data_IF_364740304538
#
_entry.id   IF_364740304538
#
_cell.length_a   1.000
_cell.length_b   1.000
_cell.length_c   1.000
_cell.angle_alpha   90.00
_cell.angle_beta   90.00
_cell.angle_gamma   90.00
#
_symmetry.space_group_name_H-M   'P 1'
#
loop_
_entity.id
_entity.type
_entity.pdbx_description
1 polymer ?
#
# COMPACT_ATOMS: atom_id res chain seq x y z
N UNK A 1 35.97 5.52 37.56
CA UNK A 1 35.49 5.27 36.22
C UNK A 1 34.35 4.29 36.50
N UNK A 2 33.34 5.47 35.98
CA UNK A 2 32.87 5.17 34.51
C UNK A 2 32.40 3.36 33.97
N UNK A 3 31.46 3.13 33.67
CA UNK A 3 29.79 3.82 32.96
C UNK A 3 29.22 2.96 33.20
N UNK A 4 27.54 2.78 33.77
CA UNK A 4 26.53 2.47 33.27
C UNK A 4 26.13 2.22 31.91
N UNK A 5 26.22 1.28 31.02
CA UNK A 5 25.66 0.90 29.77
C UNK A 5 25.03 1.45 29.64
N UNK A 6 23.77 2.02 28.87
CA UNK A 6 22.53 2.30 27.98
C UNK A 6 22.52 1.53 27.44
N UNK A 7 21.39 0.51 27.41
CA UNK A 7 20.73 -0.48 26.59
C UNK A 7 19.71 0.40 26.30
N UNK A 8 19.72 0.50 24.71
CA UNK A 8 19.16 1.45 23.79
C UNK A 8 18.30 -0.41 23.32
N UNK A 9 16.67 0.06 23.98
CA UNK A 9 15.88 -0.51 23.59
C UNK A 9 15.85 -0.04 22.41
N UNK A 10 15.99 -0.99 20.86
CA UNK A 10 15.67 -1.07 19.10
C UNK A 10 14.00 -1.78 19.58
N UNK A 11 13.13 -0.54 19.88
CA UNK A 11 11.67 -0.86 19.12
C UNK A 11 12.13 -1.52 17.47
N UNK A 12 10.91 -2.72 17.52
CA UNK A 12 10.77 -2.93 16.21
C UNK A 12 9.86 -2.83 15.41
N UNK A 13 11.02 -1.40 14.50
CA UNK A 13 9.69 -1.47 13.28
C UNK A 13 9.52 -2.58 12.72
N UNK A 14 8.32 -2.30 12.74
CA UNK A 14 7.74 -3.53 11.78
C UNK A 14 8.20 -3.32 10.57
N UNK A 15 9.02 -4.70 10.61
CA UNK A 15 9.19 -4.91 9.15
C UNK A 15 8.31 -5.69 8.47
N UNK A 16 7.91 -4.77 7.19
CA UNK A 16 6.95 -5.16 6.65
C UNK A 16 7.76 -7.19 6.76
N UNK A 17 6.97 -8.20 6.47
CA UNK A 17 7.19 -9.39 6.23
C UNK A 17 7.88 -9.67 5.02
N UNK A 18 9.41 -9.61 4.84
CA UNK A 18 9.71 -10.09 3.96
C UNK A 18 8.98 -10.68 2.97
N UNK A 19 8.60 -10.25 1.72
CA UNK A 19 7.43 -11.61 0.80
C UNK A 19 8.32 -12.45 -0.21
N UNK A 20 9.84 -11.51 -0.11
CA UNK A 20 10.97 -12.91 -1.11
C UNK A 20 11.35 -11.81 -2.16
N UNK A 21 12.50 -12.32 -2.58
CA UNK A 21 13.44 -11.46 -3.18
C UNK A 21 12.66 -10.65 -4.79
N UNK A 22 12.15 -11.51 -5.24
CA UNK A 22 11.71 -10.88 -6.09
C UNK A 22 9.80 -9.80 -6.04
N UNK A 23 9.28 -10.28 -5.13
CA UNK A 23 8.17 -9.71 -4.86
C UNK A 23 8.67 -8.39 -4.06
N UNK A 24 9.81 -8.02 -3.23
CA UNK A 24 10.03 -7.08 -2.80
C UNK A 24 11.30 -5.85 -3.58
N UNK A 25 11.66 -6.55 -4.66
CA UNK A 25 12.31 -5.91 -5.52
C UNK A 25 12.40 -4.12 -5.88
N UNK A 26 10.85 -4.24 -6.66
CA UNK A 26 10.34 -2.93 -7.05
C UNK A 26 10.72 -2.09 -6.10
N UNK A 27 9.61 -2.61 -4.59
CA UNK A 27 9.66 -1.66 -3.25
C UNK A 27 10.49 -1.37 -2.72
N UNK A 28 12.46 -2.05 -3.06
CA UNK A 28 13.30 -2.05 -2.58
C UNK A 28 14.15 -1.04 -2.96
N UNK A 29 13.97 -1.08 -4.72
CA UNK A 29 14.49 -0.28 -5.50
C UNK A 29 14.27 1.52 -5.55
N UNK A 30 12.41 1.24 -5.80
CA UNK A 30 12.16 2.86 -5.38
C UNK A 30 12.35 3.61 -4.12
N UNK A 31 12.94 5.35 -4.62
CA UNK A 31 13.68 5.84 -3.85
C UNK A 31 11.98 6.51 -3.06
N UNK A 32 12.20 6.92 -1.15
CA UNK A 32 11.12 8.33 -0.51
C UNK A 32 10.38 8.51 -1.40
N UNK A 33 11.21 9.13 -2.50
CA UNK A 33 10.63 10.20 -3.20
C UNK A 33 9.72 9.57 -4.25
N UNK A 34 10.11 8.81 -4.78
CA UNK A 34 9.18 7.89 -5.80
C UNK A 34 7.65 7.77 -5.04
N UNK A 35 7.92 6.73 -3.83
CA UNK A 35 6.79 6.07 -3.05
C UNK A 35 6.09 7.27 -2.59
N UNK A 36 6.47 8.66 -2.59
CA UNK A 36 5.66 9.40 -2.19
C UNK A 36 4.91 9.76 -3.40
N UNK A 37 5.56 10.12 -4.42
CA UNK A 37 4.93 10.64 -5.83
C UNK A 37 3.33 9.74 -6.47
N UNK A 38 3.94 8.24 -5.97
CA UNK A 38 2.97 7.28 -6.45
C UNK A 38 1.71 6.95 -5.76
N UNK A 39 2.16 7.22 -3.90
CA UNK A 39 1.25 7.41 -3.08
C UNK A 39 0.09 8.77 -3.55
N UNK A 40 1.07 9.72 -3.64
CA UNK A 40 -0.04 10.96 -4.15
C UNK A 40 -0.52 10.89 -5.40
N UNK A 41 -0.24 10.23 -6.36
CA UNK A 41 -1.07 10.07 -7.19
C UNK A 41 -2.11 9.27 -7.64
N UNK A 42 -2.21 8.32 -6.42
CA UNK A 42 -3.37 7.57 -6.21
C UNK A 42 -4.50 8.24 -5.17
N UNK A 43 -4.16 9.41 -5.00
CA UNK A 43 -5.02 10.24 -4.44
C UNK A 43 -5.65 11.67 -5.74
N UNK A 44 -6.20 12.27 -4.76
CA UNK A 44 -6.93 13.77 -5.76
C UNK A 44 -5.79 14.77 -6.30
N UNK A 45 -4.37 14.63 -5.05
CA UNK A 45 -3.32 15.44 -5.17
C UNK A 45 -2.26 15.35 -6.63
N UNK A 46 -2.96 14.28 -7.46
CA UNK A 46 -1.92 14.35 -8.53
C UNK A 46 -2.22 15.32 -9.88
N UNK A 47 -1.60 15.55 -10.93
CA UNK A 47 -2.07 15.80 -11.95
C UNK A 47 -1.54 14.68 -13.03
N UNK A 48 -2.53 15.01 -14.22
CA UNK A 48 -2.39 13.63 -15.17
C UNK A 48 -1.18 13.48 -15.71
N UNK A 49 -0.13 14.60 -16.02
CA UNK A 49 0.81 14.57 -16.31
C UNK A 49 2.31 13.67 -15.45
N UNK A 50 1.92 14.60 -14.24
CA UNK A 50 2.84 14.11 -13.14
C UNK A 50 2.32 12.43 -13.02
N UNK A 51 1.28 11.83 -13.33
CA UNK A 51 0.82 10.50 -13.10
C UNK A 51 1.75 9.74 -14.24
N UNK A 52 2.02 10.26 -15.23
CA UNK A 52 2.54 8.94 -16.52
C UNK A 52 3.90 9.39 -16.35
N UNK A 53 4.47 10.11 -16.03
CA UNK A 53 5.70 10.33 -15.46
C UNK A 53 6.31 9.24 -14.09
N UNK A 54 5.39 9.24 -13.51
CA UNK A 54 6.07 8.59 -12.22
C UNK A 54 5.84 6.79 -12.28
N UNK A 55 4.80 6.87 -13.15
CA UNK A 55 4.42 5.25 -13.98
C UNK A 55 5.39 4.91 -14.58
N UNK A 56 6.32 5.88 -15.89
CA UNK A 56 7.28 5.83 -16.68
C UNK A 56 8.41 5.17 -15.52
N UNK A 57 8.67 5.95 -14.44
CA UNK A 57 9.71 5.74 -13.19
C UNK A 57 9.54 4.33 -13.27
N UNK A 58 8.21 4.34 -12.16
CA UNK A 58 8.34 2.46 -11.89
C UNK A 58 7.98 1.62 -13.17
N UNK A 59 7.86 1.90 -14.07
CA UNK A 59 8.20 1.01 -15.29
C UNK A 59 9.46 0.59 -15.24
N UNK A 60 10.78 1.54 -15.68
CA UNK A 60 11.91 1.38 -15.44
C UNK A 60 12.85 0.44 -14.29
N UNK A 61 12.21 0.74 -13.29
CA UNK A 61 12.40 -0.29 -11.73
C UNK A 61 11.71 -1.71 -11.87
N UNK A 62 10.53 -1.88 -12.45
CA UNK A 62 9.68 -3.02 -13.02
C UNK A 62 10.84 -4.04 -13.84
N UNK A 63 11.13 -3.12 -15.00
CA UNK A 63 12.21 -3.85 -15.60
C UNK A 63 13.67 -4.02 -15.43
N UNK A 64 14.23 -3.35 -14.57
CA UNK A 64 15.14 -3.76 -13.76
C UNK A 64 15.04 -5.06 -13.07
N UNK A 65 14.20 -5.30 -11.90
CA UNK A 65 13.47 -6.40 -11.59
C UNK A 65 13.03 -7.62 -12.42
N UNK A 66 12.48 -7.37 -13.31
CA UNK A 66 11.91 -8.30 -13.85
C UNK A 66 13.12 -8.83 -14.68
N UNK A 67 14.18 -8.28 -15.29
CA UNK A 67 15.58 -8.48 -15.77
C UNK A 67 16.41 -9.47 -14.43
N UNK A 68 16.55 -8.78 -13.79
CA UNK A 68 17.44 -9.29 -12.43
C UNK A 68 16.71 -11.22 -12.01
N UNK A 69 15.67 -11.21 -11.99
CA UNK A 69 14.74 -12.04 -10.97
C UNK A 69 14.36 -13.29 -12.37
N UNK A 70 14.66 -12.48 -13.70
CA UNK A 70 13.87 -13.86 -14.93
C UNK A 70 12.77 -13.81 -14.86
N UNK A 71 11.74 -13.05 -14.17
CA UNK A 71 10.33 -12.59 -14.21
C UNK A 71 9.60 -12.94 -15.68
N UNK A 72 8.64 -14.25 -15.92
CA UNK A 72 8.11 -14.32 -17.12
C UNK A 72 7.72 -12.84 -17.87
N UNK A 73 8.02 -12.58 -19.22
CA UNK A 73 7.17 -11.51 -20.05
C UNK A 73 5.87 -11.75 -19.30
N UNK A 74 5.19 -12.88 -19.60
CA UNK A 74 3.73 -12.99 -19.36
C UNK A 74 3.51 -12.55 -17.74
N UNK A 75 4.50 -12.23 -16.72
CA UNK A 75 3.78 -12.29 -15.63
C UNK A 75 4.15 -10.45 -15.24
N UNK A 76 4.59 -9.73 -16.29
CA UNK A 76 5.14 -8.60 -16.44
C UNK A 76 4.31 -7.34 -15.93
N UNK A 77 3.08 -7.41 -16.52
CA UNK A 77 2.23 -6.02 -15.97
C UNK A 77 1.65 -6.65 -14.91
N UNK A 78 1.10 -8.03 -14.58
CA UNK A 78 0.69 -8.39 -13.22
C UNK A 78 1.79 -8.00 -12.20
N UNK A 79 3.22 -7.93 -11.84
CA UNK A 79 4.09 -7.58 -11.13
C UNK A 79 4.27 -6.10 -11.15
N UNK A 80 3.67 -5.49 -12.31
CA UNK A 80 3.94 -3.62 -12.27
C UNK A 80 2.52 -3.40 -11.42
N UNK A 81 1.98 -4.03 -11.63
CA UNK A 81 0.43 -3.41 -10.74
C UNK A 81 0.57 -4.10 -9.21
N UNK A 82 1.16 -4.94 -8.95
CA UNK A 82 1.61 -5.28 -7.44
C UNK A 82 2.46 -4.67 -7.28
N UNK A 83 3.23 -4.26 -7.77
CA UNK A 83 4.28 -3.33 -7.16
C UNK A 83 3.89 -1.86 -7.08
N UNK A 84 3.10 -1.25 -8.10
CA UNK A 84 2.40 0.11 -7.80
C UNK A 84 1.57 -0.31 -6.84
N UNK A 85 0.53 -1.08 -6.27
CA UNK A 85 -0.20 -1.18 -5.27
C UNK A 85 -0.13 -1.35 -3.80
N UNK A 86 1.52 -1.93 -3.69
CA UNK A 86 2.63 -2.44 -2.70
C UNK A 86 2.99 -1.21 -2.33
N UNK A 87 3.42 -0.73 -3.15
CA UNK A 87 3.95 1.21 -2.97
C UNK A 87 2.81 2.03 -2.20
N UNK A 88 1.98 1.91 -3.50
CA UNK A 88 1.12 3.26 -3.06
C UNK A 88 0.10 2.50 -0.87
N UNK A 89 -0.40 1.10 -0.88
CA UNK A 89 -0.44 0.61 0.41
C UNK A 89 0.70 1.22 1.16
N UNK A 90 1.47 0.68 1.11
CA UNK A 90 2.62 0.90 2.19
C UNK A 90 2.82 2.67 2.87
N UNK A 91 2.84 3.70 1.55
CA UNK A 91 2.98 4.89 1.66
C UNK A 91 1.69 5.47 2.76
N UNK A 92 0.82 4.61 2.00
CA UNK A 92 -0.66 5.22 2.58
C UNK A 92 -0.99 5.12 4.12
N UNK A 93 -0.45 3.71 4.48
CA UNK A 93 -0.56 3.35 5.61
C UNK A 93 0.28 4.70 7.10
N UNK A 94 1.09 4.94 6.37
CA UNK A 94 2.06 6.30 6.99
C UNK A 94 0.82 7.85 6.68
N UNK A 95 0.36 7.64 5.82
CA UNK A 95 -0.43 9.03 5.41
C UNK A 95 -1.61 9.16 6.41
N UNK A 96 -2.26 7.79 5.97
CA UNK A 96 -3.73 7.83 7.32
C UNK A 96 -3.66 7.98 8.82
N UNK A 97 -2.08 7.34 9.37
CA UNK A 97 -1.97 7.41 10.28
C UNK A 97 -1.88 9.22 10.62
N UNK A 98 -1.17 9.75 9.93
CA UNK A 98 -1.37 11.13 10.69
C UNK A 98 -2.79 12.31 10.61
N UNK A 99 -3.34 12.09 10.07
CA UNK A 99 -5.08 12.14 10.89
C UNK A 99 -5.72 10.76 11.89
N UNK A 100 -4.43 10.26 12.66
CA UNK A 100 -5.02 8.91 13.74
C UNK A 100 -6.13 8.30 13.51
N UNK A 101 -5.97 7.86 12.32
CA UNK A 101 -6.38 6.38 11.83
C UNK A 101 -5.70 5.57 11.68
N UNK A 102 -6.17 4.15 11.68
CA UNK A 102 -5.35 3.36 11.31
C UNK A 102 -5.60 2.46 9.87
N UNK A 103 -4.82 2.01 9.68
CA UNK A 103 -5.02 1.67 8.22
C UNK A 103 -5.76 0.35 8.15
N UNK A 104 -4.90 -0.60 9.61
CA UNK A 104 -5.44 -1.95 9.80
C UNK A 104 -7.49 -2.24 9.80
N UNK A 105 -7.84 -0.83 10.23
CA UNK A 105 -9.21 -1.16 10.32
C UNK A 105 -10.28 -1.44 9.24
N UNK A 106 -9.36 -1.03 7.46
CA UNK A 106 -9.96 -1.22 6.75
C UNK A 106 -9.70 -2.46 5.97
N UNK A 107 -8.18 -2.97 6.44
CA UNK A 107 -8.00 -4.57 6.20
C UNK A 107 -9.15 -5.66 6.89
N UNK A 108 -9.31 -5.48 8.31
CA UNK A 108 -10.54 -5.86 9.21
C UNK A 108 -11.16 -5.99 8.54
N UNK A 109 -12.43 -4.71 8.35
CA UNK A 109 -13.99 -4.84 7.89
C UNK A 109 -13.55 -5.43 6.27
N UNK A 110 -12.90 -5.38 5.23
CA UNK A 110 -12.94 -5.91 3.94
C UNK A 110 -11.83 -7.44 3.99
N UNK A 111 -11.95 -8.11 5.05
CA UNK A 111 -10.99 -9.46 5.05
C UNK A 111 -9.70 -9.30 4.03
N UNK A 112 -8.86 -8.07 4.45
CA UNK A 112 -7.89 -7.79 3.29
C UNK A 112 -6.60 -8.94 4.19
N UNK A 113 -5.98 -10.14 3.66
CA UNK A 113 -5.44 -10.58 4.00
C UNK A 113 -4.70 -11.98 2.92
N UNK A 114 -3.44 -12.81 3.60
CA UNK A 114 -3.13 -14.30 2.34
C UNK A 114 -4.11 -15.09 2.76
N UNK A 115 -5.32 -14.93 3.36
CA UNK A 115 -6.13 -16.13 3.40
C UNK A 115 -7.83 -15.59 3.66
N UNK A 116 -7.64 -13.60 2.95
CA UNK A 116 -8.90 -13.15 3.22
C UNK A 116 -10.06 -13.32 1.93
N UNK A 117 -10.98 -13.07 2.03
CA UNK A 117 -11.62 -13.37 0.57
C UNK A 117 -10.97 -11.76 -0.21
N UNK A 118 -10.23 -10.95 0.12
CA UNK A 118 -9.70 -9.55 -0.95
C UNK A 118 -10.70 -9.39 -2.37
N UNK A 119 -11.66 -8.59 -1.58
CA UNK A 119 -12.36 -8.08 -2.78
C UNK A 119 -11.67 -7.15 -3.81
N UNK A 120 -12.05 -7.80 -4.85
CA UNK A 120 -11.98 -7.09 -6.05
C UNK A 120 -12.63 -5.52 -5.70
N UNK A 121 -12.14 -4.10 -5.73
CA UNK A 121 -12.34 -2.92 -5.24
C UNK A 121 -11.42 -2.74 -6.95
N UNK A 122 -11.63 -2.93 -8.49
CA UNK A 122 -10.92 -2.51 -9.65
C UNK A 122 -11.93 -1.58 -10.06
N UNK A 123 -13.17 -1.85 -9.54
CA UNK A 123 -14.57 -0.70 -9.70
C UNK A 123 -14.88 0.26 -8.43
N UNK A 124 -15.75 0.86 -8.68
CA UNK A 124 -16.17 1.95 -7.44
C UNK A 124 -16.48 1.04 -6.21
N UNK A 125 -16.39 1.39 -5.00
CA UNK A 125 -16.80 0.60 -4.12
C UNK A 125 -18.51 0.79 -3.80
N UNK A 126 -18.83 -0.56 -3.47
CA UNK A 126 -20.28 -0.07 -3.05
C UNK A 126 -20.52 0.89 -1.85
N UNK A 127 -21.51 1.27 -2.06
CA UNK A 127 -22.08 2.29 -0.65
C UNK A 127 -22.27 0.88 0.93
N UNK A 128 -22.44 -0.45 0.58
CA UNK A 128 -21.97 -1.38 1.80
C UNK A 128 -20.73 -1.13 2.09
N UNK A 129 -19.77 -1.49 1.35
CA UNK A 129 -18.41 -1.48 1.72
C UNK A 129 -18.09 0.00 1.96
N UNK A 130 -18.30 1.28 1.52
CA UNK A 130 -18.07 2.22 2.28
C UNK A 130 -19.00 2.70 3.92
N UNK A 131 -20.13 2.09 4.21
CA UNK A 131 -20.54 2.44 5.41
C UNK A 131 -20.08 1.65 6.59
N UNK A 132 -19.23 0.38 5.80
CA UNK A 132 -18.89 -0.59 6.90
C UNK A 132 -17.45 -0.28 7.08
N UNK A 133 -16.65 0.26 6.28
CA UNK A 133 -15.69 1.12 6.38
C UNK A 133 -15.87 2.19 7.52
N UNK A 134 -16.69 2.93 7.59
CA UNK A 134 -17.08 3.90 8.54
C UNK A 134 -17.39 3.47 9.61
N UNK A 135 -18.34 2.72 9.61
CA UNK A 135 -19.00 1.96 10.84
C UNK A 135 -17.52 1.15 11.58
N UNK A 136 -16.91 0.72 11.09
CA UNK A 136 -15.39 0.12 11.96
C UNK A 136 -14.35 1.00 12.21
N UNK A 137 -14.35 2.30 12.05
CA UNK A 137 -13.63 3.73 12.19
C UNK A 137 -14.24 4.26 13.56
N UNK A 138 -15.76 4.09 13.50
CA UNK A 138 -16.82 4.81 14.56
C UNK A 138 -16.22 3.74 15.28
N UNK A 139 -16.82 2.30 15.68
CA UNK A 139 -16.26 1.22 16.30
C UNK A 139 -14.86 1.32 16.97
N UNK A 140 -13.89 2.00 15.75
CA UNK A 140 -12.33 1.79 16.50
C UNK A 140 -12.41 3.22 17.61
N UNK A 141 -13.23 4.16 17.85
CA UNK A 141 -13.17 5.95 18.41
C UNK A 141 -12.89 6.62 17.80
N UNK A 142 -12.80 6.11 16.14
CA UNK A 142 -12.79 7.67 15.67
C UNK A 142 -13.80 8.52 15.59
N UNK A 143 -13.48 9.86 15.57
CA UNK A 143 -14.91 10.80 15.47
C UNK A 143 -15.00 11.40 14.24
N UNK A 144 -16.21 10.73 13.32
CA UNK A 144 -15.63 10.90 11.81
C UNK A 144 -16.21 12.32 10.99
N UNK A 145 -17.19 12.85 11.78
CA UNK A 145 -17.45 14.06 11.93
C UNK A 145 -16.32 15.25 11.91
N UNK A 146 -14.91 14.85 12.19
CA UNK A 146 -14.12 15.92 12.07
C UNK A 146 -13.04 15.44 11.08
N UNK A 147 -13.03 14.13 10.21
CA UNK A 147 -12.01 13.76 9.54
C UNK A 147 -12.57 14.42 8.24
N UNK A 148 -11.80 14.91 7.68
CA UNK A 148 -11.59 15.92 6.92
C UNK A 148 -12.25 14.78 4.76
N UNK A 149 -12.39 15.51 4.34
CA UNK A 149 -12.94 14.48 2.94
C UNK A 149 -11.05 13.94 2.34
N UNK A 150 -10.10 14.46 2.45
CA UNK A 150 -8.97 13.92 1.63
C UNK A 150 -8.18 12.77 2.41
N UNK A 151 -8.62 12.75 3.88
CA UNK A 151 -8.55 11.90 4.71
C UNK A 151 -9.26 10.28 4.27
N UNK A 152 -10.63 10.73 3.52
CA UNK A 152 -11.50 9.66 3.27
C UNK A 152 -11.28 9.14 2.03
N UNK A 153 -11.02 9.73 1.11
CA UNK A 153 -10.14 9.65 -0.25
C UNK A 153 -8.58 8.51 0.05
N UNK A 154 -8.27 9.06 0.95
CA UNK A 154 -6.97 8.15 1.52
C UNK A 154 -7.71 6.89 2.12
N UNK A 155 -8.36 6.89 2.47
CA UNK A 155 -8.40 5.41 2.99
C UNK A 155 -9.27 4.62 1.80
N UNK A 156 -10.03 5.47 1.29
CA UNK A 156 -10.73 4.47 -0.04
C UNK A 156 -8.93 4.46 -1.02
N UNK A 157 -8.29 4.98 -1.29
CA UNK A 157 -7.19 4.53 -1.89
C UNK A 157 -6.71 3.37 -1.14
N UNK A 158 -6.20 3.21 -0.11
CA UNK A 158 -5.84 2.40 0.70
C UNK A 158 -6.77 0.75 0.39
N UNK A 159 -7.71 0.90 0.23
CA UNK A 159 -8.75 0.22 0.25
C UNK A 159 -8.60 -0.79 -1.22
N UNK A 160 -8.83 0.38 -2.49
CA UNK A 160 -8.28 -0.03 -3.43
C UNK A 160 -6.89 -0.77 -3.77
N UNK A 161 -5.78 0.02 -3.40
CA UNK A 161 -4.54 -0.71 -3.41
C UNK A 161 -4.18 -1.63 -2.94
N UNK A 162 -4.84 -1.62 -2.01
CA UNK A 162 -5.28 -3.31 -1.03
C UNK A 162 -5.63 -4.41 -1.72
N UNK A 163 -6.71 -4.06 -2.35
CA UNK A 163 -7.38 -5.02 -3.23
C UNK A 163 -6.73 -5.71 -4.70
N UNK A 164 -5.60 -4.50 -4.75
CA UNK A 164 -5.27 -4.69 -5.91
C UNK A 164 -3.85 -5.83 -5.42
N UNK A 165 -3.13 -5.15 -4.71
CA UNK A 165 -2.06 -5.84 -4.08
C UNK A 165 -2.65 -7.48 -3.74
N UNK A 166 -3.19 -7.90 -2.88
CA UNK A 166 -3.83 -8.87 -2.55
C UNK A 166 -3.89 -9.57 -3.81
N UNK A 167 -4.67 -9.28 -4.73
CA UNK A 167 -5.58 -9.96 -6.00
C UNK A 167 -4.00 -10.06 -7.22
N UNK A 168 -3.24 -9.32 -7.20
CA UNK A 168 -1.96 -9.54 -7.90
C UNK A 168 -1.33 -10.37 -7.26
N UNK A 169 -0.79 -10.23 -6.01
CA UNK A 169 0.21 -11.43 -5.34
C UNK A 169 -0.91 -12.57 -5.51
N UNK A 170 -1.80 -12.80 -5.50
CA UNK A 170 -1.97 -14.71 -5.90
C UNK A 170 -1.91 -14.77 -7.46
N UNK A 171 -1.71 -14.22 -8.24
CA UNK A 171 -1.33 -14.43 -9.47
C UNK A 171 0.03 -14.71 -10.21
N UNK A 172 1.01 -13.86 -8.99
CA UNK A 172 2.28 -14.27 -9.57
C UNK A 172 2.75 -15.62 -8.68
N UNK A 173 3.79 -16.29 -9.47
CA UNK A 173 4.13 -17.25 -9.45
C UNK A 173 4.95 -17.11 -7.95
N UNK A 174 6.07 -16.42 -7.77
CA UNK A 174 6.48 -16.30 -6.45
C UNK A 174 6.17 -17.11 -5.39
N UNK A 175 6.70 -17.72 -4.67
CA UNK A 175 6.62 -18.74 -3.37
C UNK A 175 7.41 -17.75 -2.28
#
# INVERSE_FOLDING_TARGET
MAGAALALAMAPVAAAAQEGKQLDCAVGAATPELKASIGGAMTSDGDDAGRDAVFEQLGHIVDSCVAEHKIAAADKATYFDYSLARISREWLVGDIAKANLKANVVDQVLDFGPRGANPDLSSEMTDDQINAIVQAYIAAGADIGTIDQKVWEKVGAYAAATSIYWNKRKLLPFK
#
